data_IF_696017120009
#
_entry.id   IF_696017120009
#
_cell.length_a   1.000
_cell.length_b   1.000
_cell.length_c   1.000
_cell.angle_alpha   90.00
_cell.angle_beta   90.00
_cell.angle_gamma   90.00
#
_symmetry.space_group_name_H-M   'P 1'
#
loop_
_entity.id
_entity.type
_entity.pdbx_description
1 polymer ?
#
# COMPACT_ATOMS: atom_id res chain seq x y z
N UNK A 1 21.13 -25.19 -27.84
CA UNK A 1 19.84 -25.47 -27.16
C UNK A 1 19.41 -24.82 -26.42
N UNK A 2 18.41 -24.43 -26.43
CA UNK A 2 17.21 -23.20 -25.45
C UNK A 2 17.91 -22.69 -24.63
N UNK A 3 16.99 -21.28 -24.78
CA UNK A 3 15.81 -20.74 -24.61
C UNK A 3 16.02 -19.57 -24.02
N UNK A 4 15.40 -18.57 -24.45
CA UNK A 4 14.46 -16.68 -24.12
C UNK A 4 14.26 -17.02 -22.85
N UNK A 5 14.43 -16.10 -21.57
CA UNK A 5 13.22 -15.49 -21.34
C UNK A 5 13.86 -14.07 -20.48
N UNK A 6 13.72 -13.30 -21.59
CA UNK A 6 13.97 -11.82 -20.74
C UNK A 6 12.91 -10.75 -21.16
N UNK A 7 11.49 -10.99 -21.83
CA UNK A 7 10.66 -10.58 -22.21
C UNK A 7 9.09 -10.57 -21.10
N UNK A 8 9.04 -10.52 -20.42
CA UNK A 8 7.81 -10.39 -19.09
C UNK A 8 7.77 -9.49 -17.88
N UNK A 9 8.85 -9.05 -17.62
CA UNK A 9 8.56 -7.97 -16.74
C UNK A 9 8.11 -6.67 -16.90
N UNK A 10 8.43 -5.85 -18.02
CA UNK A 10 7.63 -4.79 -18.17
C UNK A 10 6.78 -4.72 -19.17
N UNK A 11 5.97 -5.44 -19.61
CA UNK A 11 4.75 -4.99 -20.45
C UNK A 11 3.71 -5.04 -19.42
N UNK A 12 3.44 -5.32 -18.73
CA UNK A 12 2.44 -5.71 -17.68
C UNK A 12 2.50 -4.32 -16.67
N UNK A 13 3.62 -3.86 -16.29
CA UNK A 13 3.72 -2.55 -15.37
C UNK A 13 3.78 -1.22 -16.99
N UNK A 14 3.89 -1.18 -17.89
CA UNK A 14 3.85 -0.52 -18.88
C UNK A 14 2.64 -0.14 -19.89
N UNK A 15 1.61 -1.70 -19.63
CA UNK A 15 0.15 -1.09 -19.82
C UNK A 15 -0.92 -0.89 -18.58
N UNK A 16 -0.28 -1.07 -17.10
CA UNK A 16 -0.67 -0.66 -16.13
C UNK A 16 -0.63 0.86 -16.35
N UNK A 17 0.71 1.13 -16.50
CA UNK A 17 0.86 2.66 -16.57
C UNK A 17 0.24 3.63 -17.38
N UNK A 18 0.38 2.88 -19.14
CA UNK A 18 -0.33 3.11 -19.78
C UNK A 18 -1.82 3.12 -19.20
N UNK A 19 -2.72 2.45 -18.69
CA UNK A 19 -3.91 2.72 -18.84
C UNK A 19 -4.20 3.72 -17.24
N UNK A 20 -3.42 3.91 -16.23
CA UNK A 20 -3.46 4.86 -15.28
C UNK A 20 -3.24 6.43 -16.05
N UNK A 21 -2.09 6.44 -17.14
CA UNK A 21 -1.99 7.46 -17.95
C UNK A 21 -3.26 8.32 -18.29
N UNK A 22 -3.99 6.79 -19.16
CA UNK A 22 -4.90 7.47 -19.85
C UNK A 22 -6.62 8.42 -19.96
N UNK A 23 -6.26 8.57 -18.30
CA UNK A 23 -7.81 9.47 -17.77
C UNK A 23 -6.75 10.55 -17.04
N UNK A 24 -5.77 10.69 -16.64
CA UNK A 24 -4.98 11.77 -16.36
C UNK A 24 -4.27 12.51 -17.12
N UNK A 25 -4.43 13.54 -18.00
CA UNK A 25 -4.07 14.20 -19.11
C UNK A 25 -2.59 15.16 -18.22
N UNK A 26 -2.52 15.56 -17.18
CA UNK A 26 -1.83 16.29 -16.73
C UNK A 26 -0.72 16.16 -15.32
N UNK A 27 -1.19 15.25 -14.61
CA UNK A 27 -0.16 14.37 -13.75
C UNK A 27 0.87 13.87 -13.96
N UNK A 28 1.90 14.04 -13.65
CA UNK A 28 3.01 13.49 -14.00
C UNK A 28 3.72 12.25 -12.88
N UNK A 29 4.64 11.43 -12.98
CA UNK A 29 4.76 10.03 -12.79
C UNK A 29 4.44 10.05 -11.77
N UNK A 30 5.60 11.29 -11.03
CA UNK A 30 6.14 11.57 -9.56
C UNK A 30 5.25 12.18 -8.89
N UNK A 31 4.34 12.68 -9.34
CA UNK A 31 2.93 13.22 -8.83
C UNK A 31 2.25 12.29 -8.40
N UNK A 32 1.51 10.95 -9.22
CA UNK A 32 1.12 9.99 -9.16
C UNK A 32 1.82 9.00 -7.82
N UNK A 33 3.08 8.86 -8.04
CA UNK A 33 3.80 8.03 -7.34
C UNK A 33 3.78 8.60 -5.97
N UNK A 34 3.81 10.26 -5.70
CA UNK A 34 4.01 10.93 -4.40
C UNK A 34 2.20 10.28 -3.58
N UNK A 35 1.15 10.42 -4.49
CA UNK A 35 -0.64 10.46 -4.12
C UNK A 35 -0.58 9.01 -3.53
N UNK A 36 -0.10 7.90 -4.68
CA UNK A 36 0.21 7.12 -3.63
C UNK A 36 0.59 6.54 -2.90
N UNK A 37 1.90 6.60 -2.60
CA UNK A 37 2.74 6.73 -1.78
C UNK A 37 1.56 7.31 -0.37
N UNK A 38 1.24 8.49 -0.47
CA UNK A 38 0.23 8.81 0.58
C UNK A 38 -0.92 7.85 1.11
N UNK A 39 -1.30 7.34 0.32
CA UNK A 39 -2.68 6.59 0.48
C UNK A 39 -1.96 5.31 1.19
N UNK A 40 -0.32 4.88 0.80
CA UNK A 40 -0.43 3.60 1.40
C UNK A 40 0.30 3.68 2.47
N UNK A 41 0.85 5.22 2.95
CA UNK A 41 1.59 5.38 4.15
C UNK A 41 0.11 5.48 5.23
N UNK A 42 -0.97 6.53 4.56
CA UNK A 42 -2.24 6.19 5.54
C UNK A 42 -2.68 5.14 5.92
N UNK A 43 -2.95 3.96 4.76
CA UNK A 43 -3.41 2.66 5.26
C UNK A 43 -2.60 2.12 6.26
N UNK A 44 -1.57 1.77 6.00
CA UNK A 44 -0.50 0.98 6.66
C UNK A 44 -0.28 1.55 7.90
N UNK A 45 -0.70 2.96 8.51
CA UNK A 45 -0.47 3.75 9.32
C UNK A 45 -1.31 3.33 10.55
N UNK A 46 -3.11 3.24 10.18
CA UNK A 46 -4.33 3.01 10.29
C UNK A 46 -4.29 1.43 10.93
N UNK A 47 -3.75 0.31 10.33
CA UNK A 47 -3.47 -1.13 10.05
C UNK A 47 -2.70 -1.36 11.40
N UNK A 48 -1.16 -0.17 11.91
CA UNK A 48 -0.72 -0.43 12.58
C UNK A 48 -1.31 -0.07 13.88
N UNK A 49 -2.20 1.26 14.06
CA UNK A 49 -2.55 1.37 15.36
C UNK A 49 -3.90 0.36 15.16
N UNK A 50 -4.42 -0.20 14.48
CA UNK A 50 -5.63 -1.14 14.83
C UNK A 50 -4.80 -2.59 14.95
N UNK A 51 -3.70 -2.59 14.62
CA UNK A 51 -3.29 -4.05 15.31
C UNK A 51 -2.98 -3.82 16.73
N UNK A 52 -2.27 -2.62 16.87
CA UNK A 52 -1.67 -2.65 18.16
C UNK A 52 -2.99 -2.57 19.26
N UNK A 53 -4.00 -2.05 18.97
CA UNK A 53 -5.14 -2.21 20.01
C UNK A 53 -6.09 -3.82 20.03
N UNK A 54 -5.65 -4.52 18.93
CA UNK A 54 -5.71 -5.63 18.71
C UNK A 54 -5.11 -6.54 19.82
N UNK A 55 -3.68 -6.54 19.71
CA UNK A 55 -2.90 -7.47 20.49
C UNK A 55 -3.10 -6.81 21.80
N UNK A 56 -3.30 -5.84 22.19
CA UNK A 56 -3.73 -5.29 23.43
C UNK A 56 -4.60 -5.91 24.01
N UNK A 57 -5.89 -6.07 23.19
CA UNK A 57 -7.57 -6.27 23.81
C UNK A 57 -7.69 -7.47 23.59
N UNK A 58 -6.93 -8.48 22.89
CA UNK A 58 -7.50 -9.90 22.70
C UNK A 58 -6.85 -10.53 23.51
N UNK A 59 -6.37 -10.62 24.79
CA UNK A 59 -6.13 -11.53 25.65
C UNK A 59 -5.18 -12.95 25.59
N UNK A 60 -5.17 -12.69 24.12
CA UNK A 60 -4.78 -14.09 23.55
C UNK A 60 -3.21 -14.32 23.89
N UNK A 61 -2.62 -13.07 23.95
CA UNK A 61 -0.78 -13.10 24.22
C UNK A 61 -0.70 -12.97 25.40
N UNK A 62 0.37 -13.45 25.78
CA UNK A 62 1.44 -13.74 27.05
C UNK A 62 2.22 -12.65 27.32
N UNK A 63 2.79 -11.81 26.05
CA UNK A 63 2.98 -10.41 26.92
C UNK A 63 3.17 -9.90 25.82
N UNK A 64 2.17 -9.13 25.71
CA UNK A 64 1.37 -8.08 24.81
C UNK A 64 1.85 -6.90 24.79
N UNK A 65 2.92 -6.27 25.39
CA UNK A 65 3.50 -5.47 25.93
C UNK A 65 4.87 -5.61 24.38
N UNK A 66 5.27 -6.64 24.58
CA UNK A 66 6.65 -6.77 23.79
C UNK A 66 6.22 -6.56 22.19
N UNK A 67 4.79 -7.07 21.82
CA UNK A 67 4.37 -6.82 20.38
C UNK A 67 3.95 -5.88 20.08
N UNK A 68 3.51 -5.41 20.85
CA UNK A 68 2.16 -3.32 20.77
C UNK A 68 4.01 -2.70 20.75
N UNK A 69 4.86 -2.91 21.72
CA UNK A 69 6.49 -2.22 21.05
C UNK A 69 6.72 -2.50 19.68
N UNK A 70 6.87 -3.55 19.18
CA UNK A 70 7.07 -3.88 17.98
C UNK A 70 6.61 -2.99 16.63
N UNK A 71 5.00 -3.29 17.05
CA UNK A 71 4.24 -3.35 16.05
C UNK A 71 4.03 -1.05 16.36
N UNK A 72 4.18 -0.41 17.21
CA UNK A 72 4.72 0.68 17.80
C UNK A 72 5.53 1.73 16.81
N UNK A 73 6.48 0.85 16.51
CA UNK A 73 7.66 1.16 15.71
C UNK A 73 7.62 1.73 14.58
N UNK A 74 6.96 0.49 14.06
CA UNK A 74 6.57 0.62 12.56
C UNK A 74 5.56 1.80 12.60
N UNK A 75 4.49 1.37 13.25
CA UNK A 75 3.69 2.96 13.61
C UNK A 75 4.63 4.23 13.65
N UNK A 76 5.09 5.01 14.59
CA UNK A 76 5.85 5.58 14.66
C UNK A 76 6.65 5.81 13.23
N UNK A 77 7.48 5.00 12.68
CA UNK A 77 8.73 5.13 11.43
C UNK A 77 7.19 5.54 10.11
N UNK A 78 6.32 4.58 10.10
CA UNK A 78 5.05 5.24 9.06
C UNK A 78 4.40 7.00 9.42
N UNK A 79 4.40 7.26 10.60
CA UNK A 79 3.89 8.40 10.68
C UNK A 79 4.99 9.52 10.38
N UNK A 80 6.43 9.20 10.79
CA UNK A 80 7.30 9.97 10.14
C UNK A 80 7.03 10.11 8.33
N UNK A 81 7.24 9.39 7.88
CA UNK A 81 6.98 8.97 6.36
C UNK A 81 5.97 10.15 6.14
N UNK A 82 4.81 9.35 6.43
CA UNK A 82 3.87 10.73 6.25
C UNK A 82 3.60 11.81 6.12
N UNK A 83 4.76 12.20 7.23
CA UNK A 83 4.53 13.89 7.43
C UNK A 83 5.31 14.25 5.85
N UNK A 84 6.48 13.39 6.20
CA UNK A 84 7.59 13.71 4.83
C UNK A 84 6.48 13.88 3.65
N UNK A 85 5.83 12.87 3.46
CA UNK A 85 5.08 13.07 1.96
C UNK A 85 4.06 13.81 2.21
N UNK A 86 3.28 13.87 3.25
CA UNK A 86 2.66 15.49 3.26
C UNK A 86 2.95 16.62 2.77
N UNK A 87 4.46 17.22 3.22
CA UNK A 87 5.28 18.17 3.15
C UNK A 87 5.44 18.21 1.88
N UNK A 88 5.61 17.31 1.41
CA UNK A 88 6.01 17.17 -0.15
C UNK A 88 4.87 17.12 -1.21
N UNK A 89 3.80 16.72 -1.08
CA UNK A 89 2.90 16.51 -1.45
C UNK A 89 1.82 18.13 -2.03
N UNK A 90 2.54 19.43 -0.40
CA UNK A 90 2.17 20.59 -0.14
C UNK A 90 3.83 21.93 -1.10
N UNK A 91 4.44 20.99 -1.03
CA UNK A 91 5.43 21.58 -2.11
C UNK A 91 5.35 21.56 -3.39
N UNK A 92 4.29 20.38 -3.87
CA UNK A 92 4.41 20.39 -5.42
C UNK A 92 2.86 20.74 -5.93
N UNK A 93 2.06 21.97 -5.07
CA UNK A 93 0.92 21.99 -4.83
C UNK A 93 -0.27 20.80 -4.88
N UNK A 94 -0.12 19.87 -4.72
CA UNK A 94 -0.96 18.47 -4.66
C UNK A 94 -1.99 18.70 -3.44
N UNK A 95 -3.08 18.79 -3.77
CA UNK A 95 -4.33 18.27 -2.53
C UNK A 95 -5.12 17.36 -3.13
N UNK A 96 -5.01 16.26 -1.95
CA UNK A 96 -6.13 15.35 -2.38
C UNK A 96 -7.49 15.56 -1.71
N UNK A 97 -8.24 15.37 -2.25
CA UNK A 97 -9.41 15.74 -1.70
C UNK A 97 -10.92 14.87 -0.93
N UNK A 98 -10.56 13.51 -1.82
CA UNK A 98 -11.31 12.64 -1.27
C UNK A 98 -10.74 10.94 -1.62
N UNK A 99 -10.93 10.43 -0.77
CA UNK A 99 -10.39 9.32 -0.47
C UNK A 99 -11.16 8.23 -0.38
N UNK A 100 -11.69 6.91 -1.14
CA UNK A 100 -12.75 5.92 -1.11
C UNK A 100 -12.43 4.77 -1.18
N UNK A 101 -12.44 3.77 -0.57
CA UNK A 101 -12.36 2.28 -0.79
C UNK A 101 -13.77 1.63 -0.99
N UNK A 102 -13.80 0.86 -1.83
CA UNK A 102 -15.03 0.01 -2.33
C UNK A 102 -14.61 -1.60 -2.49
N UNK A 103 -15.17 -2.55 -3.12
CA UNK A 103 -14.76 -4.15 -3.19
C UNK A 103 -14.09 -4.07 -4.11
N UNK A 104 -13.46 -2.70 -4.92
CA UNK A 104 -12.62 -3.17 -6.67
C UNK A 104 -10.83 -2.60 -5.63
N UNK A 105 -11.16 -1.80 -4.85
CA UNK A 105 -9.48 -1.37 -4.97
C UNK A 105 -9.57 0.00 -3.89
N UNK A 106 -8.64 0.99 -4.10
CA UNK A 106 -8.92 2.04 -3.05
C UNK A 106 -8.53 3.39 -4.41
N UNK A 107 -9.52 4.70 -4.53
CA UNK A 107 -10.23 5.11 -5.28
C UNK A 107 -9.20 7.11 -4.50
N UNK A 108 -8.72 7.90 -4.66
CA UNK A 108 -8.12 8.91 -4.46
C UNK A 108 -8.57 9.92 -5.75
N UNK A 109 -9.00 10.93 -5.10
CA UNK A 109 -9.12 12.49 -6.30
C UNK A 109 -8.38 13.05 -5.58
N UNK A 110 -7.62 14.07 -6.47
CA UNK A 110 -6.43 14.96 -6.02
C UNK A 110 -6.81 16.23 -7.15
N UNK A 111 -5.97 17.12 -6.79
CA UNK A 111 -6.01 18.30 -7.65
C UNK A 111 -4.36 18.58 -7.77
N UNK A 112 -3.64 18.15 -8.96
CA UNK A 112 -2.22 19.06 -9.14
C UNK A 112 -2.28 20.13 -9.76
N UNK A 113 -1.72 21.48 -9.70
CA UNK A 113 -1.84 22.42 -9.66
C UNK A 113 -3.07 23.00 -10.33
N UNK A 114 -4.42 22.66 -9.79
CA UNK A 114 -5.21 23.22 -9.96
C UNK A 114 -6.13 22.25 -10.67
N UNK A 115 -5.63 21.06 -11.74
CA UNK A 115 -6.11 20.45 -12.32
C UNK A 115 -6.96 19.49 -11.65
N UNK A 116 -7.85 18.59 -11.63
CA UNK A 116 -8.02 17.52 -10.96
C UNK A 116 -7.76 16.22 -11.79
N UNK A 117 -7.05 15.47 -11.47
CA UNK A 117 -6.83 13.11 -11.31
C UNK A 117 -7.37 12.88 -10.72
N UNK A 118 -7.45 11.46 -10.81
CA UNK A 118 -8.02 10.64 -9.87
C UNK A 118 -6.80 9.26 -10.08
N UNK A 119 -6.84 8.51 -8.88
CA UNK A 119 -6.01 7.55 -8.64
C UNK A 119 -6.61 6.48 -8.18
N UNK A 120 -6.94 4.83 -8.99
CA UNK A 120 -7.74 4.01 -8.68
C UNK A 120 -6.49 2.79 -9.05
N UNK A 121 -6.12 1.91 -7.13
CA UNK A 121 -5.29 0.64 -7.38
C UNK A 121 -6.41 -0.28 -6.62
N UNK A 122 -6.33 -1.11 -7.28
CA UNK A 122 -7.02 -2.78 -6.99
C UNK A 122 -6.21 -3.03 -6.10
N UNK A 123 -7.31 -4.06 -5.22
CA UNK A 123 -6.85 -4.75 -3.90
C UNK A 123 -5.36 -5.43 -3.82
N UNK A 124 -5.64 -6.09 -4.77
CA UNK A 124 -4.29 -7.54 -5.45
C UNK A 124 -2.89 -6.88 -5.16
N UNK A 125 -2.83 -5.61 -6.14
CA UNK A 125 -1.56 -4.31 -5.82
C UNK A 125 -1.30 -3.94 -5.08
N UNK A 126 -2.61 -3.21 -4.03
CA UNK A 126 -2.44 -2.30 -3.37
C UNK A 126 -1.58 -3.40 -1.88
N UNK A 127 -2.41 -3.94 -1.23
CA UNK A 127 -1.86 -5.31 -0.33
C UNK A 127 -0.44 -5.65 -0.36
N UNK A 128 -0.06 -5.94 -1.63
CA UNK A 128 0.96 -6.24 -1.86
C UNK A 128 2.37 -5.61 -1.73
N UNK A 129 2.05 -4.04 -1.79
CA UNK A 129 3.09 -2.61 -1.67
C UNK A 129 2.81 -2.45 -0.09
N UNK A 130 1.58 -2.41 0.15
CA UNK A 130 1.46 -2.00 1.57
C UNK A 130 2.16 -3.15 2.84
N UNK A 131 2.00 -4.65 2.41
CA UNK A 131 2.87 -5.70 3.36
C UNK A 131 4.22 -5.53 2.87
N UNK A 132 4.55 -4.91 1.84
CA UNK A 132 6.14 -5.20 1.80
C UNK A 132 6.52 -4.06 2.44
N UNK A 133 6.16 -2.52 2.98
CA UNK A 133 6.35 -1.53 3.37
C UNK A 133 6.28 -1.55 4.94
N UNK A 134 4.87 -2.00 5.29
CA UNK A 134 5.17 -2.42 6.59
C UNK A 134 6.22 -3.17 6.86
N UNK A 135 6.09 -4.82 6.39
CA UNK A 135 8.04 -5.36 6.61
C UNK A 135 9.09 -4.72 6.64
N UNK A 136 9.08 -3.53 6.32
CA UNK A 136 10.67 -2.79 5.93
C UNK A 136 10.35 -2.27 7.57
N UNK A 137 9.02 -1.29 7.55
CA UNK A 137 8.86 -0.27 8.59
C UNK A 137 9.15 -1.07 10.20
N UNK A 138 9.11 -2.84 10.19
CA UNK A 138 9.06 -3.25 11.47
C UNK A 138 10.48 -3.86 11.15
N UNK A 139 11.62 -3.52 10.59
CA UNK A 139 12.70 -4.20 10.58
C UNK A 139 12.70 -5.14 9.73
N UNK A 140 12.10 -6.32 8.95
CA UNK A 140 12.16 -7.14 8.55
C UNK A 140 12.37 -7.05 6.57
N UNK A 141 12.95 -5.81 6.79
CA UNK A 141 13.54 -5.70 5.40
C UNK A 141 14.98 -6.80 4.80
N UNK A 142 14.68 -7.77 4.16
CA UNK A 142 15.78 -8.90 3.66
C UNK A 142 15.76 -9.81 4.83
N UNK A 143 14.57 -9.98 5.03
CA UNK A 143 14.79 -11.74 5.57
C UNK A 143 13.87 -12.30 4.91
N UNK A 144 13.70 -13.59 4.58
CA UNK A 144 13.42 -14.39 3.55
C UNK A 144 11.23 -14.34 4.24
N UNK A 145 10.23 -13.97 3.04
CA UNK A 145 9.09 -13.86 3.17
C UNK A 145 8.55 -15.28 4.03
N UNK A 146 8.05 -15.00 4.96
CA UNK A 146 7.43 -16.63 5.59
C UNK A 146 6.31 -16.82 4.59
N UNK A 147 5.73 -15.90 4.03
CA UNK A 147 4.40 -15.81 3.17
C UNK A 147 4.85 -16.31 1.77
N UNK A 148 5.35 -17.20 1.86
CA UNK A 148 5.80 -18.03 0.76
C UNK A 148 4.93 -19.21 0.83
N UNK A 149 3.40 -19.15 1.66
CA UNK A 149 2.85 -20.28 1.68
C UNK A 149 1.63 -19.26 1.15
N UNK A 150 1.22 -19.40 -0.27
CA UNK A 150 -0.20 -19.53 -1.05
C UNK A 150 -1.28 -19.83 0.09
N UNK A 151 -2.10 -19.45 0.43
CA UNK A 151 -3.36 -19.32 0.56
C UNK A 151 -4.24 -19.98 -0.71
N UNK A 152 -3.99 -21.37 -1.20
CA UNK A 152 -4.95 -21.46 -2.11
C UNK A 152 -6.10 -21.96 -1.21
N UNK A 153 -6.96 -21.19 -1.43
CA UNK A 153 -8.34 -21.17 -1.17
C UNK A 153 -9.16 -21.97 -2.12
N UNK A 154 -9.14 -23.09 -1.53
CA UNK A 154 -10.04 -24.28 -1.98
C UNK A 154 -11.46 -23.66 -1.43
N UNK A 155 -12.27 -23.89 -2.30
CA UNK A 155 -14.12 -23.81 -1.72
C UNK A 155 -14.21 -24.49 -1.40
N UNK A 156 -13.86 -25.08 0.07
CA UNK A 156 -14.44 -25.87 0.80
C UNK A 156 -16.55 -26.49 0.26
N UNK A 157 -16.82 -27.65 -0.32
CA UNK A 157 -17.56 -27.55 -1.06
C UNK A 157 -19.07 -27.42 0.31
N UNK A 158 -20.03 -26.57 -0.93
CA UNK A 158 -21.35 -27.28 -0.57
C UNK A 158 -21.71 -28.89 -0.08
N UNK A 159 -22.18 -29.14 1.28
CA UNK A 159 -22.45 -30.55 1.34
C UNK A 159 -23.91 -30.37 1.77
N UNK A 160 -24.73 -30.39 1.21
CA UNK A 160 -26.20 -31.35 1.43
C UNK A 160 -26.60 -31.30 2.91
#
# INVERSE_FOLDING_TARGET
>A
MYNKNKGSHTTIEVILMATIAKRNREATQEELSLVRSYLLLTFIHKVFERDCRAIGKSGLFKMPQLYMELVSIGAKKTALMLQEVKRELESQNITISTIRQDQKGVEAQFKCRGIAGELHIQWPSFRREMTLRMRAYLGLAGEFPILAREETSTPMALSI
#
